data_IF_465717580429
#
_entry.id   IF_465717580429
#
_cell.length_a   1.000
_cell.length_b   1.000
_cell.length_c   1.000
_cell.angle_alpha   90.00
_cell.angle_beta   90.00
_cell.angle_gamma   90.00
#
_symmetry.space_group_name_H-M   'P 1'
#
loop_
_entity.id
_entity.type
_entity.pdbx_description
1 polymer ?
#
# COMPACT_ATOMS: atom_id res chain seq x y z
N UNK A 1 -5.33 11.74 -52.45
CA UNK A 1 -5.85 12.69 -51.78
C UNK A 1 -7.06 12.27 -51.07
N UNK A 2 -7.64 11.21 -50.66
CA UNK A 2 -8.98 11.30 -49.61
C UNK A 2 -8.64 9.86 -49.16
N UNK A 3 -8.34 10.11 -48.13
CA UNK A 3 -7.75 8.90 -46.51
C UNK A 3 -8.58 9.19 -45.19
N UNK A 4 -8.56 10.42 -45.19
CA UNK A 4 -8.31 11.09 -43.79
C UNK A 4 -9.95 11.50 -43.46
N UNK A 5 -10.75 11.12 -43.98
CA UNK A 5 -12.17 11.81 -43.84
C UNK A 5 -13.18 10.94 -42.71
N UNK A 6 -12.51 9.63 -42.95
CA UNK A 6 -14.34 8.58 -42.94
C UNK A 6 -13.86 8.43 -40.70
N UNK A 7 -13.37 8.36 -40.07
CA UNK A 7 -13.16 8.12 -38.99
C UNK A 7 -13.66 9.18 -37.82
N UNK A 8 -14.11 10.26 -37.85
CA UNK A 8 -14.62 11.27 -37.04
C UNK A 8 -15.74 11.32 -36.81
N UNK A 9 -16.40 10.54 -37.06
CA UNK A 9 -17.70 10.37 -36.47
C UNK A 9 -18.44 9.63 -36.01
N UNK A 10 -17.69 8.77 -35.11
CA UNK A 10 -18.33 7.57 -34.25
C UNK A 10 -17.80 7.58 -32.98
N UNK A 11 -16.85 8.49 -32.36
CA UNK A 11 -16.51 8.56 -31.40
C UNK A 11 -17.08 9.84 -30.19
N UNK A 12 -18.70 10.09 -30.39
CA UNK A 12 -19.31 11.07 -29.74
C UNK A 12 -19.76 10.58 -28.92
N UNK A 13 -19.05 10.51 -27.18
CA UNK A 13 -19.77 10.83 -26.01
C UNK A 13 -18.74 9.64 -25.24
N UNK A 14 -18.00 8.92 -24.78
CA UNK A 14 -17.36 8.79 -23.57
C UNK A 14 -16.57 9.93 -23.00
N UNK A 15 -17.21 10.64 -21.97
CA UNK A 15 -17.07 11.63 -21.29
C UNK A 15 -16.13 11.11 -20.98
N UNK A 16 -14.73 12.08 -19.86
CA UNK A 16 -14.05 11.72 -19.24
C UNK A 16 -14.83 11.17 -17.84
N UNK A 17 -15.62 11.86 -17.37
CA UNK A 17 -16.67 11.14 -16.41
C UNK A 17 -17.17 9.65 -16.16
N UNK A 18 -17.34 9.28 -17.40
CA UNK A 18 -17.41 7.83 -17.97
C UNK A 18 -16.41 6.85 -17.64
N UNK A 19 -14.88 7.68 -17.74
CA UNK A 19 -13.54 6.93 -17.74
C UNK A 19 -13.41 6.35 -16.00
N UNK A 20 -13.98 7.68 -15.05
CA UNK A 20 -13.46 7.70 -13.82
C UNK A 20 -14.84 6.84 -12.94
N UNK A 21 -15.93 6.65 -13.55
CA UNK A 21 -16.59 5.99 -13.23
C UNK A 21 -17.16 4.24 -13.23
N UNK A 22 -15.66 3.49 -13.46
CA UNK A 22 -15.43 2.08 -14.16
C UNK A 22 -15.35 1.69 -12.64
N UNK A 23 -16.13 1.08 -12.64
CA UNK A 23 -16.30 0.59 -10.91
C UNK A 23 -14.26 -0.44 -10.32
N UNK A 24 -13.80 -1.03 -11.67
CA UNK A 24 -12.85 -1.67 -10.43
C UNK A 24 -11.67 -0.28 -10.48
N UNK A 25 -12.06 0.62 -11.09
CA UNK A 25 -11.13 2.06 -10.70
C UNK A 25 -11.49 2.95 -9.38
N UNK A 26 -12.54 3.01 -9.28
CA UNK A 26 -12.99 3.01 -7.74
C UNK A 26 -12.62 2.15 -7.13
N UNK A 27 -12.63 0.79 -6.69
CA UNK A 27 -12.60 0.10 -5.42
C UNK A 27 -10.88 0.01 -5.90
N UNK A 28 -10.07 0.31 -6.73
CA UNK A 28 -8.52 0.56 -6.82
C UNK A 28 -8.45 1.67 -5.90
N UNK A 29 -8.98 2.52 -6.65
CA UNK A 29 -8.52 4.30 -5.66
C UNK A 29 -9.28 4.20 -4.10
N UNK A 30 -10.37 3.70 -4.14
CA UNK A 30 -10.06 3.71 -2.41
C UNK A 30 -9.97 2.52 -1.76
N UNK A 31 -9.55 1.55 -1.86
CA UNK A 31 -8.02 0.74 -1.25
C UNK A 31 -7.06 1.42 -1.44
N UNK A 32 -6.26 2.13 -1.82
CA UNK A 32 -5.43 3.21 -2.08
C UNK A 32 -5.12 4.25 -1.03
N UNK A 33 -6.66 5.06 -1.09
CA UNK A 33 -7.18 6.00 -0.27
C UNK A 33 -7.12 5.54 0.99
N UNK A 34 -8.01 4.92 1.33
CA UNK A 34 -7.37 3.87 2.78
C UNK A 34 -6.13 3.48 3.64
N UNK A 35 -4.86 3.13 2.62
CA UNK A 35 -3.72 2.25 2.68
C UNK A 35 -3.40 3.81 2.58
N UNK A 36 -2.84 5.11 1.92
CA UNK A 36 -2.80 6.04 2.35
C UNK A 36 -3.05 6.39 3.50
N UNK A 37 -3.87 6.70 3.80
CA UNK A 37 -4.20 7.12 5.41
C UNK A 37 -3.16 6.14 6.19
N UNK A 38 -3.21 5.31 6.21
CA UNK A 38 -2.22 4.10 7.38
C UNK A 38 -0.83 4.30 7.40
N UNK A 39 -0.82 4.19 6.00
CA UNK A 39 1.11 4.77 5.49
C UNK A 39 1.30 6.37 6.35
N UNK A 40 0.50 7.09 6.05
CA UNK A 40 0.68 8.21 6.92
C UNK A 40 1.02 8.64 8.27
N UNK A 41 -0.07 8.25 8.52
CA UNK A 41 -0.11 7.65 10.00
C UNK A 41 1.17 6.84 10.54
N UNK A 42 1.77 6.28 9.78
CA UNK A 42 2.88 4.92 10.26
C UNK A 42 3.68 5.85 10.08
N UNK A 43 4.17 6.56 9.11
CA UNK A 43 5.10 7.48 8.37
C UNK A 43 5.91 8.64 9.68
N UNK A 44 4.85 9.47 10.07
CA UNK A 44 4.96 10.25 10.71
C UNK A 44 4.58 9.65 12.51
N UNK A 45 4.78 8.56 12.69
CA UNK A 45 5.41 7.90 14.10
C UNK A 45 6.10 6.81 14.28
N UNK A 46 7.03 6.52 12.94
CA UNK A 46 7.64 5.42 12.65
C UNK A 46 9.28 6.06 13.92
N UNK A 47 9.65 6.95 13.53
CA UNK A 47 10.62 7.47 14.01
C UNK A 47 10.40 7.81 15.95
N UNK A 48 9.54 8.22 16.40
CA UNK A 48 9.22 7.81 17.53
C UNK A 48 8.75 6.65 17.85
N UNK A 49 8.29 5.91 17.52
CA UNK A 49 8.42 4.25 17.83
C UNK A 49 10.17 3.70 17.88
N UNK A 50 10.57 3.71 17.29
CA UNK A 50 12.11 3.46 17.09
C UNK A 50 12.95 3.88 18.13
N UNK A 51 12.65 5.39 18.45
CA UNK A 51 13.46 6.50 19.67
C UNK A 51 12.66 6.24 20.96
N UNK A 52 11.81 5.70 21.22
CA UNK A 52 11.03 5.24 22.85
C UNK A 52 10.72 4.11 22.97
N UNK A 53 10.14 3.42 22.05
CA UNK A 53 9.46 1.75 22.60
C UNK A 53 10.36 1.55 22.28
N UNK A 54 11.29 0.85 21.15
CA UNK A 54 12.49 0.48 21.20
C UNK A 54 13.93 0.86 21.58
N UNK A 55 13.44 2.02 21.80
CA UNK A 55 15.24 3.21 22.58
C UNK A 55 16.32 2.68 21.44
N UNK A 56 16.06 2.33 19.78
CA UNK A 56 17.01 2.33 19.22
C UNK A 56 17.87 3.13 19.12
N UNK A 57 19.19 3.50 19.05
CA UNK A 57 19.92 4.28 18.88
C UNK A 57 20.24 4.72 16.90
N UNK A 58 20.61 6.00 17.00
CA UNK A 58 20.85 6.28 15.38
C UNK A 58 21.62 4.93 14.40
N UNK A 59 22.48 4.42 14.64
CA UNK A 59 23.30 3.54 14.34
C UNK A 59 22.20 1.85 13.94
N UNK A 60 21.19 1.50 14.85
CA UNK A 60 20.23 0.73 15.14
C UNK A 60 19.33 1.15 13.84
N UNK A 61 18.74 2.06 13.30
CA UNK A 61 18.30 2.14 12.63
C UNK A 61 18.47 2.31 11.41
N UNK A 62 20.13 2.72 11.28
CA UNK A 62 20.72 2.47 10.01
C UNK A 62 21.11 1.31 9.28
N UNK A 63 21.06 0.58 10.05
CA UNK A 63 21.42 -0.93 9.89
C UNK A 63 19.87 -2.16 9.72
N UNK A 64 18.42 -1.51 10.55
CA UNK A 64 17.75 -1.73 10.03
C UNK A 64 17.34 -1.16 9.08
N UNK A 65 17.19 -0.29 8.39
CA UNK A 65 17.04 0.57 7.21
C UNK A 65 17.57 -0.41 6.08
N UNK A 66 19.16 -0.63 5.96
CA UNK A 66 19.81 -1.12 5.63
C UNK A 66 19.76 -2.78 4.83
N UNK A 67 18.83 -2.99 6.21
CA UNK A 67 18.66 -4.64 6.08
C UNK A 67 17.24 -4.89 5.57
N UNK A 68 17.00 -3.91 5.28
CA UNK A 68 15.33 -3.32 4.36
C UNK A 68 15.59 -3.38 3.12
N UNK A 69 16.52 -3.08 2.68
CA UNK A 69 17.33 -2.67 1.04
C UNK A 69 16.78 -4.01 -0.37
N UNK A 70 17.62 -5.65 0.51
CA UNK A 70 16.92 -6.69 -0.31
C UNK A 70 15.47 -6.94 -0.57
N UNK A 71 14.82 -6.96 0.66
CA UNK A 71 13.21 -6.76 0.37
C UNK A 71 12.40 -6.28 -0.81
N UNK A 72 12.32 -4.93 -1.73
CA UNK A 72 12.05 -4.88 -2.92
C UNK A 72 12.66 -5.56 -3.93
N UNK A 73 13.90 -6.17 -4.02
CA UNK A 73 14.56 -7.25 -4.86
C UNK A 73 13.83 -8.24 -5.25
N UNK A 74 13.84 -9.01 -3.60
CA UNK A 74 12.69 -10.33 -3.54
C UNK A 74 11.10 -10.39 -4.10
N UNK A 75 10.59 -9.24 -3.72
CA UNK A 75 9.31 -8.40 -4.01
C UNK A 75 9.32 -8.80 -4.90
N UNK A 76 10.28 -8.10 -6.14
CA UNK A 76 10.12 -7.99 -7.52
C UNK A 76 10.19 -9.34 -8.23
N UNK A 77 11.12 -9.95 -7.91
CA UNK A 77 11.03 -11.69 -8.20
C UNK A 77 9.46 -12.27 -7.39
N UNK A 78 9.65 -12.39 -6.42
CA UNK A 78 8.35 -13.08 -5.99
C UNK A 78 6.64 -12.66 -6.35
N UNK A 79 6.42 -11.24 -7.01
CA UNK A 79 5.30 -10.78 -7.49
C UNK A 79 4.95 -11.46 -8.59
N UNK A 80 5.85 -11.50 -9.67
CA UNK A 80 5.46 -12.76 -11.12
C UNK A 80 4.94 -14.39 -11.02
N UNK A 81 5.86 -14.80 -9.79
CA UNK A 81 5.64 -16.29 -9.25
C UNK A 81 4.39 -16.22 -8.65
N UNK A 82 3.94 -15.02 -8.04
CA UNK A 82 2.70 -15.58 -6.95
C UNK A 82 1.18 -15.37 -8.59
N UNK A 83 1.75 -14.30 -8.63
CA UNK A 83 0.73 -14.02 -9.80
C UNK A 83 0.17 -15.03 -10.74
N UNK A 84 1.37 -15.74 -11.65
CA UNK A 84 1.02 -17.00 -12.40
C UNK A 84 0.62 -18.08 -11.66
N UNK A 85 0.50 -18.43 -10.56
CA UNK A 85 0.10 -19.68 -9.73
C UNK A 85 -1.47 -19.45 -9.17
N UNK A 86 -1.77 -18.13 -8.66
CA UNK A 86 -3.05 -17.94 -7.80
C UNK A 86 -3.12 -16.78 -8.57
N UNK A 87 -3.40 -16.02 -9.51
CA UNK A 87 -3.96 -14.76 -10.11
C UNK A 87 -3.62 -13.49 -9.47
N UNK A 88 -3.16 -12.78 -10.64
CA UNK A 88 -2.20 -11.06 -9.64
C UNK A 88 -3.86 -10.49 -8.30
N UNK A 89 -5.17 -10.80 -8.13
CA UNK A 89 -5.56 -10.45 -6.93
C UNK A 89 -5.60 -11.07 -6.12
N UNK A 90 -5.64 -12.36 -5.88
CA UNK A 90 -5.42 -13.35 -4.78
C UNK A 90 -3.89 -13.11 -4.24
N UNK A 91 -3.43 -12.86 -5.25
CA UNK A 91 -1.76 -13.03 -5.10
C UNK A 91 -1.58 -11.32 -4.20
N UNK A 92 -1.52 -10.47 -4.59
CA UNK A 92 -1.93 -9.27 -4.21
C UNK A 92 -2.36 -9.63 -2.70
N UNK A 93 -3.86 -9.62 -2.48
CA UNK A 93 -4.53 -9.45 -1.13
C UNK A 93 -3.94 -10.21 0.10
N UNK A 94 -3.33 -11.65 -0.31
CA UNK A 94 -2.38 -12.14 -0.08
C UNK A 94 -1.27 -12.00 0.83
N UNK A 95 -0.57 -11.39 -0.35
CA UNK A 95 0.82 -10.27 0.17
C UNK A 95 0.41 -9.44 1.12
N UNK A 96 -0.88 -8.20 0.74
CA UNK A 96 -0.35 -7.23 1.30
C UNK A 96 -1.06 -7.61 3.23
N UNK A 97 -2.21 -8.95 3.02
CA UNK A 97 -2.21 -9.19 4.49
C UNK A 97 -1.25 -9.47 5.11
N UNK A 98 -0.29 -10.62 4.58
CA UNK A 98 0.92 -10.54 5.14
C UNK A 98 2.12 -10.16 5.87
N UNK A 99 2.08 -8.86 4.68
CA UNK A 99 2.94 -7.38 5.29
C UNK A 99 2.49 -6.55 6.29
N UNK A 100 0.74 -6.92 6.29
CA UNK A 100 0.25 -5.88 7.26
C UNK A 100 0.62 -6.79 8.94
N UNK A 101 0.25 -8.02 8.61
CA UNK A 101 0.54 -9.00 9.89
C UNK A 101 2.32 -9.14 10.19
N UNK A 102 2.90 -9.32 9.71
CA UNK A 102 4.47 -9.15 9.61
C UNK A 102 5.48 -7.29 10.10
N UNK A 103 4.14 -6.45 9.61
CA UNK A 103 4.49 -5.65 9.83
C UNK A 103 4.30 -4.69 11.11
N UNK A 104 3.23 -5.32 11.99
CA UNK A 104 2.76 -4.79 13.15
C UNK A 104 2.99 -5.90 14.63
N UNK A 105 3.42 -7.24 14.20
CA UNK A 105 3.03 -8.44 15.03
C UNK A 105 4.65 -8.16 16.15
N UNK A 106 5.44 -7.36 15.59
CA UNK A 106 6.57 -6.62 16.84
C UNK A 106 6.10 -6.26 17.66
N UNK A 107 5.26 -4.70 16.99
CA UNK A 107 4.87 -3.85 18.14
C UNK A 107 3.72 -4.61 18.91
N UNK A 108 2.58 -5.35 18.20
CA UNK A 108 1.61 -5.84 18.80
C UNK A 108 2.40 -6.96 20.12
N UNK A 109 3.40 -7.61 20.02
CA UNK A 109 4.33 -8.21 20.77
C UNK A 109 4.53 -7.82 22.11
N UNK A 110 5.31 -5.94 21.93
CA UNK A 110 5.86 -5.43 22.57
C UNK A 110 5.20 -5.10 23.49
N UNK A 111 3.71 -4.42 23.40
CA UNK A 111 2.30 -3.83 23.83
C UNK A 111 2.09 -5.06 25.00
N UNK A 112 2.16 -6.14 24.36
CA UNK A 112 1.56 -6.98 25.59
C UNK A 112 2.43 -7.42 26.43
N UNK A 113 3.58 -7.19 26.19
CA UNK A 113 4.52 -7.53 27.35
C UNK A 113 5.31 -8.64 26.53
N UNK A 114 5.37 -8.68 26.09
CA UNK A 114 6.07 -10.45 25.39
C UNK A 114 7.35 -10.27 24.94
N UNK A 115 7.49 -9.13 24.37
CA UNK A 115 9.04 -8.32 23.52
C UNK A 115 9.64 -7.51 24.07
N UNK A 116 10.64 -8.38 25.09
CA UNK A 116 10.66 -7.11 26.57
C UNK A 116 12.46 -7.60 25.93
N UNK A 117 13.19 -6.92 24.96
CA UNK A 117 14.67 -7.06 24.40
C UNK A 117 14.88 -6.00 24.44
N UNK A 118 14.96 -4.57 24.40
CA UNK A 118 15.53 -3.47 24.53
C UNK A 118 16.77 -3.59 24.88
N UNK A 119 17.85 -2.88 24.67
CA UNK A 119 18.69 -3.18 24.89
C UNK A 119 20.21 -4.41 24.52
N UNK A 120 19.22 -5.17 23.81
CA UNK A 120 19.71 -6.25 23.31
C UNK A 120 19.96 -7.06 21.86
N UNK A 121 20.95 -7.03 21.57
CA UNK A 121 21.27 -7.27 19.71
C UNK A 121 20.22 -8.23 18.93
N UNK A 122 19.41 -8.99 19.84
CA UNK A 122 18.35 -9.95 19.81
C UNK A 122 17.33 -9.27 19.05
N UNK A 123 17.51 -7.70 19.85
CA UNK A 123 16.22 -6.89 19.39
C UNK A 123 16.01 -6.77 18.10
N UNK A 124 17.27 -6.25 17.57
CA UNK A 124 18.04 -5.94 16.38
C UNK A 124 17.56 -6.82 14.85
N UNK A 125 18.06 -8.37 15.63
CA UNK A 125 17.66 -9.10 14.17
C UNK A 125 16.64 -9.52 14.03
N UNK A 126 15.36 -9.74 15.76
CA UNK A 126 13.84 -9.68 15.18
C UNK A 126 13.25 -8.56 14.81
N UNK A 127 13.65 -7.42 14.83
CA UNK A 127 12.97 -6.45 13.91
C UNK A 127 13.38 -6.42 12.61
N UNK A 128 14.76 -6.55 12.42
CA UNK A 128 14.77 -6.65 10.77
C UNK A 128 14.36 -8.26 10.17
N UNK A 129 14.46 -9.02 10.94
CA UNK A 129 13.47 -10.35 10.39
C UNK A 129 12.17 -9.89 9.67
N UNK A 130 11.10 -9.44 10.86
CA UNK A 130 9.62 -9.12 10.45
C UNK A 130 10.09 -7.96 9.46
N UNK A 131 10.80 -6.87 9.72
CA UNK A 131 10.77 -5.94 8.22
C UNK A 131 11.01 -6.11 7.10
N UNK A 132 12.25 -7.26 6.97
CA UNK A 132 12.39 -7.90 5.75
C UNK A 132 11.16 -8.56 4.85
N UNK A 133 10.27 -9.52 5.66
CA UNK A 133 9.36 -10.18 5.30
C UNK A 133 8.41 -9.42 4.52
N UNK A 134 8.16 -8.43 5.60
CA UNK A 134 7.19 -6.79 5.58
C UNK A 134 7.15 -6.01 4.11
N UNK A 135 8.65 -5.62 3.85
CA UNK A 135 8.91 -5.45 2.38
C UNK A 135 8.67 -5.98 1.56
N UNK A 136 9.47 -7.37 1.50
CA UNK A 136 9.59 -8.27 0.49
C UNK A 136 7.53 -8.70 0.05
N UNK A 137 6.63 -8.65 0.81
CA UNK A 137 4.87 -8.74 0.41
C UNK A 137 4.44 -7.39 0.08
N UNK A 138 4.77 -6.46 0.84
CA UNK A 138 4.76 -5.60 0.50
C UNK A 138 5.01 -4.47 -0.81
N UNK A 139 6.17 -4.88 -0.96
CA UNK A 139 6.49 -4.69 -2.77
C UNK A 139 6.03 -5.36 -3.90
N UNK A 140 5.96 -6.93 -3.33
CA UNK A 140 5.45 -7.74 -4.54
C UNK A 140 3.63 -7.57 -4.74
N UNK A 141 2.65 -7.05 -3.48
CA UNK A 141 1.85 -6.74 -3.48
C UNK A 141 1.43 -5.55 -4.50
N UNK A 142 2.50 -4.71 -3.97
CA UNK A 142 2.61 -2.86 -4.87
C UNK A 142 2.54 -3.69 -5.93
N UNK A 143 3.61 -4.18 -6.75
CA UNK A 143 3.74 -4.49 -8.19
C UNK A 143 2.49 -4.98 -8.68
N UNK A 144 1.65 -5.97 -7.82
CA UNK A 144 0.39 -6.87 -8.63
C UNK A 144 -0.32 -5.54 -8.56
N UNK A 145 -0.34 -4.89 -7.62
CA UNK A 145 -1.81 -3.96 -7.78
C UNK A 145 -1.16 -2.73 -8.63
N UNK A 146 -0.39 -2.47 -8.68
CA UNK A 146 -0.46 -1.17 -10.01
C UNK A 146 -0.24 -2.46 -11.52
N UNK A 147 0.14 -3.56 -11.34
CA UNK A 147 -0.39 -4.33 -12.53
C UNK A 147 -2.07 -4.29 -12.96
N UNK A 148 -2.84 -4.30 -12.05
CA UNK A 148 -4.26 -4.30 -12.15
C UNK A 148 -4.60 -3.18 -12.37
N UNK A 149 -4.18 -2.28 -12.02
CA UNK A 149 -4.34 -0.48 -12.50
C UNK A 149 -4.46 -0.58 -14.32
N UNK A 150 -3.10 -0.72 -14.51
CA UNK A 150 -3.01 -1.46 -15.95
C UNK A 150 -3.96 -1.83 -16.79
N UNK A 151 -4.54 -3.26 -16.03
CA UNK A 151 -5.73 -3.93 -17.00
C UNK A 151 -7.03 -2.69 -16.57
N UNK A 152 -7.12 -2.05 -15.74
CA UNK A 152 -7.89 -0.96 -15.88
C UNK A 152 -7.77 -0.27 -16.80
N UNK A 153 -6.84 0.37 -17.42
CA UNK A 153 -6.47 1.40 -18.12
C UNK A 153 -6.94 0.39 -19.53
N UNK A 154 -6.54 -0.92 -19.77
CA UNK A 154 -7.01 -1.31 -21.03
C UNK A 154 -8.52 -1.98 -21.00
N UNK A 155 -9.17 -2.01 -20.02
CA UNK A 155 -11.00 -2.33 -20.01
C UNK A 155 -11.42 -0.76 -20.48
N UNK A 156 -10.88 0.03 -19.75
CA UNK A 156 -11.42 1.53 -20.31
C UNK A 156 -11.33 1.51 -21.68
N UNK A 157 -10.01 1.54 -22.34
CA UNK A 157 -9.55 1.87 -23.50
C UNK A 157 -10.61 0.69 -24.61
N UNK A 158 -11.04 -0.90 -24.27
CA UNK A 158 -12.14 -1.27 -24.83
C UNK A 158 -13.39 -0.40 -25.07
N UNK A 159 -13.63 0.34 -23.69
CA UNK A 159 -15.11 0.70 -23.63
C UNK A 159 -15.15 2.22 -24.51
N UNK A 160 -14.23 2.45 -24.69
CA UNK A 160 -14.51 4.08 -24.78
C UNK A 160 -13.48 4.47 -26.00
N UNK A 161 -12.49 3.57 -26.71
CA UNK A 161 -11.90 3.48 -27.93
C UNK A 161 -10.38 4.07 -27.68
N UNK A 162 -10.54 4.87 -26.68
CA UNK A 162 -9.29 5.39 -25.79
C UNK A 162 -8.54 5.02 -24.97
N UNK A 163 -7.73 5.53 -25.32
CA UNK A 163 -6.05 5.08 -24.20
C UNK A 163 -5.93 5.93 -23.52
N UNK A 164 -6.31 6.32 -21.52
CA UNK A 164 -6.60 7.24 -21.01
C UNK A 164 -5.21 6.93 -19.74
N UNK A 165 -4.46 6.63 -20.05
CA UNK A 165 -3.31 5.70 -19.55
C UNK A 165 -2.81 7.13 -17.99
N UNK A 166 -2.58 8.19 -18.44
CA UNK A 166 -2.51 9.33 -18.15
C UNK A 166 -3.32 9.92 -17.02
N UNK A 167 -4.45 9.86 -17.84
CA UNK A 167 -5.96 10.59 -16.73
C UNK A 167 -5.86 9.26 -15.69
N UNK A 168 -6.07 8.36 -15.36
CA UNK A 168 -6.25 7.19 -15.09
C UNK A 168 -5.57 6.58 -13.74
N UNK A 169 -3.73 6.95 -14.25
CA UNK A 169 -2.85 7.09 -13.14
C UNK A 169 -2.58 8.08 -12.24
N UNK A 170 -2.94 8.98 -13.13
CA UNK A 170 -2.83 10.56 -11.74
C UNK A 170 -4.34 10.49 -10.77
N UNK A 171 -5.49 9.66 -11.79
CA UNK A 171 -6.39 9.88 -10.38
C UNK A 171 -6.23 9.15 -9.97
N UNK A 172 -5.54 8.17 -9.72
CA UNK A 172 -5.34 7.19 -8.43
C UNK A 172 -4.60 7.48 -8.19
N UNK A 173 -2.97 7.90 -8.25
CA UNK A 173 -2.17 8.44 -7.36
C UNK A 173 -2.25 9.85 -6.64
N UNK A 174 -2.63 10.59 -7.50
CA UNK A 174 -2.65 11.96 -6.76
C UNK A 174 -3.53 12.02 -5.18
N UNK A 175 -4.97 11.07 -5.46
CA UNK A 175 -5.82 11.31 -4.05
C UNK A 175 -5.08 10.49 -3.07
N UNK A 176 -4.43 9.63 -3.72
CA UNK A 176 -3.83 8.52 -2.17
C UNK A 176 -2.79 9.53 -1.80
N UNK A 177 -1.63 9.92 -2.54
CA UNK A 177 -0.86 11.47 -2.20
C UNK A 177 -1.53 12.19 -0.83
N UNK A 178 -2.23 13.26 -1.38
CA UNK A 178 -2.54 14.14 -0.51
C UNK A 178 -3.04 13.65 0.61
N UNK A 179 -3.94 12.40 0.75
CA UNK A 179 -4.49 11.31 1.96
C UNK A 179 -3.23 11.22 2.40
N UNK A 180 -2.02 10.93 2.01
CA UNK A 180 -0.85 10.57 3.31
C UNK A 180 -0.24 11.63 3.65
N UNK A 181 -0.40 12.84 2.94
CA UNK A 181 0.25 13.71 3.47
C UNK A 181 -0.47 14.38 4.41
N UNK A 182 -1.90 14.76 4.76
CA UNK A 182 -2.66 14.77 5.48
C UNK A 182 -2.59 13.87 6.59
N UNK A 183 -3.00 13.01 6.80
CA UNK A 183 -2.66 11.61 7.70
C UNK A 183 -1.42 11.19 8.27
N UNK A 184 -0.22 12.00 7.75
CA UNK A 184 1.02 12.37 8.40
C UNK A 184 0.93 13.54 9.38
N UNK A 185 -0.20 14.03 9.55
CA UNK A 185 -0.86 14.60 10.74
C UNK A 185 -1.00 14.58 11.91
N UNK A 186 -1.65 13.62 11.48
CA UNK A 186 -2.35 12.45 12.93
C UNK A 186 -1.53 12.08 13.87
N UNK A 187 -0.50 11.87 13.74
CA UNK A 187 0.55 11.33 14.71
C UNK A 187 0.73 12.29 15.73
N UNK A 188 0.38 13.85 15.42
CA UNK A 188 0.25 14.98 16.44
C UNK A 188 -0.80 15.11 17.21
N UNK A 189 -1.90 14.79 16.61
CA UNK A 189 -3.44 14.40 17.68
C UNK A 189 -2.91 13.26 18.80
N UNK A 190 -2.28 12.28 18.37
CA UNK A 190 -2.37 11.01 19.19
C UNK A 190 -1.12 11.52 20.36
N UNK A 191 0.23 12.19 19.85
CA UNK A 191 1.25 12.47 20.84
C UNK A 191 0.71 13.64 21.90
N UNK A 192 -0.38 14.71 21.39
CA UNK A 192 -0.80 15.51 21.87
C UNK A 192 -1.92 14.91 22.97
N UNK A 193 -2.58 14.04 22.77
CA UNK A 193 -3.80 13.34 23.41
C UNK A 193 -3.35 12.27 25.12
N UNK A 194 -2.01 12.33 24.62
CA UNK A 194 -0.62 11.43 25.60
C UNK A 194 -0.33 12.43 26.38
N UNK A 195 -0.33 13.96 25.93
CA UNK A 195 0.39 14.93 26.25
C UNK A 195 2.46 14.65 26.79
N UNK A 196 2.71 14.21 25.35
CA UNK A 196 3.96 13.49 24.90
C UNK A 196 4.93 14.78 25.28
N UNK A 197 6.27 14.66 25.71
CA UNK A 197 6.67 15.94 25.95
C UNK A 197 7.65 16.39 24.32
N UNK A 198 7.46 17.90 24.43
CA UNK A 198 8.10 18.07 22.80
C UNK A 198 9.80 17.88 22.75
N UNK A 199 9.96 17.97 23.96
CA UNK A 199 11.73 18.00 24.17
C UNK A 199 11.76 16.39 25.35
N UNK A 200 11.54 15.70 25.22
CA UNK A 200 11.36 13.51 25.30
C UNK A 200 12.80 13.61 25.21
N UNK A 201 13.10 12.69 26.22
CA UNK A 201 14.03 11.60 26.11
C UNK A 201 13.86 10.25 26.80
N UNK A 202 14.57 9.52 26.08
CA UNK A 202 14.03 8.11 26.76
C UNK A 202 14.15 7.84 27.74
N UNK A 203 13.47 7.64 29.11
CA UNK A 203 12.59 7.59 30.55
C UNK A 203 11.50 6.72 30.35
N UNK A 204 11.79 5.79 31.80
CA UNK A 204 10.32 4.83 32.02
C UNK A 204 9.32 5.74 31.97
N UNK A 205 9.28 7.39 31.93
CA UNK A 205 7.59 8.32 31.28
C UNK A 205 8.09 8.31 30.44
N UNK A 206 8.40 8.40 29.64
CA UNK A 206 8.55 8.32 27.87
C UNK A 206 8.07 6.87 27.01
N UNK A 207 8.59 6.03 27.63
CA UNK A 207 8.35 4.62 27.48
C UNK A 207 6.84 4.09 27.73
N UNK A 208 6.25 4.43 29.06
CA UNK A 208 4.55 4.48 29.48
C UNK A 208 3.86 5.44 28.41
N UNK A 209 4.62 6.34 27.84
CA UNK A 209 3.39 7.51 26.92
C UNK A 209 3.62 7.00 25.43
N UNK A 210 4.55 6.71 24.95
CA UNK A 210 4.72 5.88 23.77
C UNK A 210 3.66 4.87 23.96
N UNK A 211 3.82 3.60 24.59
CA UNK A 211 3.31 2.48 24.74
C UNK A 211 1.64 3.10 24.51
N UNK A 212 1.41 4.39 25.12
CA UNK A 212 -0.23 4.16 25.15
C UNK A 212 -0.45 4.98 24.01
N UNK A 213 0.30 5.48 23.57
CA UNK A 213 0.47 6.10 21.88
C UNK A 213 0.39 4.96 20.85
N UNK A 214 1.28 3.63 21.24
CA UNK A 214 1.24 2.28 20.20
C UNK A 214 -0.11 1.60 21.01
N UNK A 215 -1.15 2.16 21.82
CA UNK A 215 -2.17 0.97 21.82
C UNK A 215 -2.94 2.13 21.09
N UNK A 216 -3.53 3.24 20.93
CA UNK A 216 -3.71 4.30 19.65
C UNK A 216 -4.09 3.59 18.49
N UNK A 217 -2.32 3.64 18.16
CA UNK A 217 -1.85 3.66 16.84
C UNK A 217 -1.96 2.28 16.21
N UNK A 218 -1.85 1.17 16.73
CA UNK A 218 -2.49 -0.12 16.00
C UNK A 218 -3.55 -0.45 16.03
N UNK A 219 -4.18 -0.27 16.40
CA UNK A 219 -5.76 -1.01 15.69
C UNK A 219 -6.12 0.06 14.79
N UNK A 220 -5.97 1.30 15.18
CA UNK A 220 -6.45 2.32 13.49
C UNK A 220 -5.27 1.89 12.46
N UNK A 221 -4.30 1.47 12.50
CA UNK A 221 -3.50 1.35 11.13
C UNK A 221 -4.01 -0.28 10.79
N UNK A 222 -4.21 -1.27 11.63
CA UNK A 222 -4.91 -2.28 11.74
C UNK A 222 -5.77 -1.90 10.78
N UNK A 223 -7.08 -1.75 11.59
CA UNK A 223 -8.51 -1.04 10.76
C UNK A 223 -8.36 -0.89 9.42
N UNK A 224 -7.35 0.52 8.87
CA UNK A 224 -7.15 0.78 7.46
C UNK A 224 -6.10 -0.17 6.86
N UNK A 225 -5.31 -0.89 6.92
CA UNK A 225 -4.65 -2.01 6.43
C UNK A 225 -5.70 -3.04 5.85
N UNK A 226 -6.25 -3.17 6.65
CA UNK A 226 -6.98 -4.58 6.97
C UNK A 226 -8.36 -4.64 5.83
N UNK A 227 -9.44 -2.75 6.13
CA UNK A 227 -10.10 -2.47 4.97
C UNK A 227 -9.36 -2.09 3.73
N UNK A 228 -8.72 -1.34 3.28
CA UNK A 228 -8.09 -1.35 2.35
C UNK A 228 -7.79 -2.72 1.58
N UNK A 229 -7.35 -3.70 2.24
CA UNK A 229 -7.22 -5.44 1.54
C UNK A 229 -8.74 -5.76 1.23
N UNK A 230 -9.88 -5.60 2.33
CA UNK A 230 -10.65 -6.29 2.19
C UNK A 230 -11.39 -5.52 0.79
N UNK A 231 -11.18 -3.88 0.81
CA UNK A 231 -11.46 -3.38 -0.61
C UNK A 231 -11.04 -3.61 -2.10
N UNK A 232 -9.87 -4.44 -1.92
CA UNK A 232 -9.53 -5.09 -3.19
C UNK A 232 -10.48 -6.47 -3.30
N UNK A 233 -11.18 -6.84 -2.65
CA UNK A 233 -12.20 -8.34 -2.92
C UNK A 233 -13.32 -7.61 -3.69
N UNK A 234 -13.54 -6.99 -3.72
CA UNK A 234 -14.61 -5.97 -4.60
C UNK A 234 -14.20 -5.84 -5.96
N UNK A 235 -12.71 -5.85 -6.08
CA UNK A 235 -12.17 -5.78 -7.74
C UNK A 235 -12.42 -7.13 -8.27
N UNK A 236 -13.10 -7.20 -9.79
CA UNK A 236 -13.50 -8.02 -10.74
C UNK A 236 -12.96 -8.31 -12.09
N UNK A 237 -11.82 -7.25 -12.13
CA UNK A 237 -11.40 -7.48 -13.65
C UNK A 237 -10.48 -8.89 -13.46
N UNK A 238 -10.76 -10.53 -14.05
CA UNK A 238 -9.87 -11.41 -13.85
C UNK A 238 -9.09 -11.77 -14.93
N UNK A 239 -8.55 -12.49 -15.12
CA UNK A 239 -7.35 -12.78 -16.39
C UNK A 239 -7.67 -13.03 -17.46
N UNK A 240 -9.15 -13.55 -17.81
CA UNK A 240 -9.81 -14.26 -18.69
C UNK A 240 -10.51 -12.61 -19.43
N UNK A 241 -10.87 -11.81 -18.43
CA UNK A 241 -11.45 -10.47 -19.06
C UNK A 241 -10.17 -9.80 -19.76
N UNK A 242 -9.55 -9.73 -19.07
CA UNK A 242 -8.19 -9.32 -19.21
C UNK A 242 -7.08 -9.94 -20.72
N UNK A 243 -7.65 -10.57 -20.64
CA UNK A 243 -7.15 -11.57 -22.33
C UNK A 243 -7.76 -11.37 -23.26
N UNK A 244 -9.34 -11.42 -22.90
CA UNK A 244 -10.65 -10.62 -23.79
C UNK A 244 -9.87 -9.27 -24.61
N UNK A 245 -9.64 -8.39 -23.32
CA UNK A 245 -9.69 -6.74 -24.10
C UNK A 245 -8.59 -6.72 -24.51
N UNK A 246 -7.51 -7.73 -24.32
CA UNK A 246 -6.19 -8.08 -25.19
C UNK A 246 -6.16 -7.98 -27.03
N UNK A 247 -6.98 -9.20 -26.91
CA UNK A 247 -7.30 -9.62 -28.00
C UNK A 247 -8.61 -8.22 -29.00
N UNK A 248 -9.41 -7.66 -28.00
CA UNK A 248 -10.46 -6.76 -28.86
C UNK A 248 -9.46 -5.60 -29.35
N UNK A 249 -8.25 -4.92 -28.47
CA UNK A 249 -7.62 -3.92 -28.29
C UNK A 249 -6.28 -4.39 -30.11
N UNK A 250 -6.22 -5.54 -30.05
CA UNK A 250 -5.31 -6.43 -31.16
C UNK A 250 -5.92 -6.24 -32.44
N UNK A 251 -7.49 -5.92 -32.01
CA UNK A 251 -8.24 -6.47 -33.64
C UNK A 251 -8.54 -7.32 -34.11
N UNK A 252 -8.44 -8.47 -32.82
CA UNK A 252 -8.58 -9.93 -33.24
C UNK A 252 -10.66 -9.47 -33.48
N UNK A 253 -11.04 -9.94 -33.70
CA UNK A 253 -12.53 -10.81 -33.64
C UNK A 253 -12.60 -11.75 -32.26
N UNK A 254 -13.52 -11.12 -31.86
CA UNK A 254 -14.39 -12.26 -29.77
C UNK A 254 -14.78 -13.61 -30.83
N UNK A 255 -14.02 -14.22 -29.95
CA UNK A 255 -14.30 -15.80 -29.89
C UNK A 255 -15.91 -16.20 -29.74
#
# INVERSE_FOLDING_TARGET
MQVFGLQAGVYRGASWASRLTNRNFIVALMAQVIAGLGFGIAAGLTLYFQTYLWELKAQDILILTLLGIPGPIFGGILAPRLARRFGKKKAAMALFFTSVVFGHTPMFLKLIGVLQLNGTPALLWVLASFTFVQMVCAIAGYILASSMIGDIVEEVQVRTGRRAEGLLTTADSLPSKIVYAIAALIPGLFLTAVAFPTKAQPSDRTMELITQVGWLYLPTVLVLFLGSVATWSFYRLDEESHARNLKTIAGDPPP
#
